data_IF_563056500113
#
_entry.id   IF_563056500113
#
_cell.length_a   1.000
_cell.length_b   1.000
_cell.length_c   1.000
_cell.angle_alpha   90.00
_cell.angle_beta   90.00
_cell.angle_gamma   90.00
#
_symmetry.space_group_name_H-M   'P 1'
#
loop_
_entity.id
_entity.type
_entity.pdbx_description
1 polymer ?
#
# COMPACT_ATOMS: atom_id res chain seq x y z
N UNK A 1 26.02 -11.67 -3.39
CA UNK A 1 25.54 -11.00 -4.30
C UNK A 1 24.72 -10.76 -2.78
N UNK A 2 24.78 -8.76 -2.29
CA UNK A 2 23.96 -8.18 -1.35
C UNK A 2 22.20 -8.84 -1.16
N UNK A 3 21.84 -8.87 -0.37
CA UNK A 3 20.57 -8.55 -0.28
C UNK A 3 19.82 -7.46 -0.64
N UNK A 4 19.08 -6.85 -1.46
CA UNK A 4 18.63 -5.58 -1.87
C UNK A 4 17.79 -4.86 -0.64
N UNK A 5 18.16 -3.86 -0.21
CA UNK A 5 17.11 -2.90 0.96
C UNK A 5 15.94 -2.00 0.39
N UNK A 6 14.82 -2.59 -0.40
CA UNK A 6 13.90 -2.25 -0.63
C UNK A 6 12.39 -2.20 0.18
N UNK A 7 12.29 -1.04 0.23
CA UNK A 7 10.48 -0.59 0.96
C UNK A 7 9.33 -0.43 -0.50
N UNK A 8 8.37 -1.21 -0.66
CA UNK A 8 6.94 -0.58 -1.58
C UNK A 8 5.86 -0.12 -0.91
N UNK A 9 5.72 0.34 -1.11
CA UNK A 9 4.54 1.17 -0.66
C UNK A 9 3.15 0.96 -1.92
N UNK A 10 2.41 0.67 -1.52
CA UNK A 10 0.81 0.39 -3.01
C UNK A 10 0.20 1.68 -2.35
N UNK A 11 -0.71 2.16 -2.86
CA UNK A 11 -2.11 2.80 -2.78
C UNK A 11 -3.52 1.89 -2.78
N UNK A 12 -3.40 1.09 -3.87
CA UNK A 12 -4.16 0.07 -4.17
C UNK A 12 -3.44 -0.95 -5.26
N UNK A 13 -4.74 -1.67 -5.48
CA UNK A 13 -4.32 -2.67 -6.64
C UNK A 13 -3.36 -3.73 -6.22
N UNK A 14 -2.82 -4.06 -5.28
CA UNK A 14 -1.60 -4.79 -5.05
C UNK A 14 -1.64 -6.15 -5.65
N UNK A 15 -2.54 -6.61 -5.97
CA UNK A 15 -2.92 -8.36 -6.13
C UNK A 15 -4.29 -7.63 -7.62
N UNK A 16 -3.66 -6.54 -8.07
CA UNK A 16 -4.27 -6.86 -9.90
C UNK A 16 -3.15 -6.66 -10.72
N UNK A 17 -3.34 -7.02 -11.74
CA UNK A 17 -2.81 -6.69 -12.82
C UNK A 17 -1.86 -6.00 -13.25
N UNK A 18 -2.41 -4.81 -12.56
CA UNK A 18 -1.49 -3.35 -12.78
C UNK A 18 0.03 -3.27 -12.06
N UNK A 19 0.11 -4.72 -10.84
CA UNK A 19 0.95 -4.09 -9.55
C UNK A 19 1.71 -5.98 -10.50
N UNK A 20 1.07 -6.86 -11.14
CA UNK A 20 2.29 -7.95 -11.52
C UNK A 20 3.29 -7.35 -12.21
N UNK A 21 3.68 -6.79 -12.76
CA UNK A 21 5.26 -6.37 -13.29
C UNK A 21 5.95 -5.82 -12.20
N UNK A 22 5.78 -5.45 -11.48
CA UNK A 22 5.95 -4.23 -10.01
C UNK A 22 6.60 -5.77 -9.41
N UNK A 23 5.50 -6.58 -8.61
CA UNK A 23 6.01 -7.88 -7.87
C UNK A 23 7.01 -8.41 -8.61
N UNK A 24 7.23 -8.89 -9.80
CA UNK A 24 8.01 -9.75 -10.27
C UNK A 24 9.69 -8.93 -10.32
N UNK A 25 9.27 -7.87 -10.95
CA UNK A 25 10.71 -6.54 -10.42
C UNK A 25 11.59 -6.93 -9.34
N UNK A 26 10.58 -6.83 -8.24
CA UNK A 26 11.04 -6.83 -7.18
C UNK A 26 11.64 -8.13 -6.56
N UNK A 27 10.94 -9.57 -6.91
CA UNK A 27 11.74 -10.52 -6.27
C UNK A 27 12.46 -11.14 -7.46
N UNK A 28 12.45 -10.74 -9.12
CA UNK A 28 13.71 -11.30 -9.75
C UNK A 28 15.12 -10.36 -9.07
N UNK A 29 14.93 -9.56 -8.06
CA UNK A 29 16.10 -9.08 -7.51
C UNK A 29 16.76 -10.20 -5.89
N UNK A 30 16.15 -10.84 -5.85
CA UNK A 30 15.74 -12.03 -4.49
C UNK A 30 16.71 -13.33 -5.44
N UNK A 31 18.17 -13.95 -4.35
CA UNK A 31 18.18 -15.06 -4.72
C UNK A 31 16.92 -16.54 -5.03
N UNK A 32 17.02 -17.44 -5.67
CA UNK A 32 16.24 -18.40 -6.13
C UNK A 32 16.94 -19.84 -4.87
N UNK A 33 15.60 -20.49 -4.41
CA UNK A 33 14.45 -20.00 -3.96
C UNK A 33 13.87 -18.82 -3.23
N UNK A 34 13.16 -17.91 -3.33
CA UNK A 34 12.52 -16.67 -2.53
C UNK A 34 11.79 -17.54 -1.40
N UNK A 35 12.56 -16.99 -0.43
CA UNK A 35 11.49 -17.07 0.86
C UNK A 35 10.53 -15.75 1.22
N UNK A 36 9.02 -16.02 0.69
CA UNK A 36 8.59 -15.13 1.15
C UNK A 36 7.48 -14.98 2.02
N UNK A 37 6.83 -14.01 2.68
CA UNK A 37 5.53 -13.92 3.91
C UNK A 37 4.42 -12.73 3.76
N UNK A 38 3.29 -13.61 3.56
CA UNK A 38 2.30 -12.62 3.67
C UNK A 38 1.82 -12.51 5.46
N UNK A 39 1.70 -10.92 5.74
CA UNK A 39 1.48 -10.62 6.91
C UNK A 39 -0.07 -10.38 6.81
N UNK A 40 -0.80 -11.23 7.42
CA UNK A 40 -2.32 -11.37 7.40
C UNK A 40 -2.82 -10.52 8.42
N UNK A 41 -2.39 -10.06 9.18
CA UNK A 41 -2.86 -8.84 10.45
C UNK A 41 -3.99 -8.55 9.98
N UNK A 42 -3.72 -7.49 8.90
CA UNK A 42 -4.78 -5.97 8.42
C UNK A 42 -5.97 -6.68 8.39
N UNK A 43 -6.65 -8.11 7.40
CA UNK A 43 -7.74 -8.68 7.75
C UNK A 43 -7.59 -9.51 8.54
N UNK A 44 -6.98 -9.79 9.75
CA UNK A 44 -7.02 -10.59 10.69
C UNK A 44 -8.65 -11.03 11.77
N UNK A 45 -9.50 -9.70 11.85
CA UNK A 45 -10.91 -9.50 12.51
C UNK A 45 -11.90 -9.75 11.49
N UNK A 46 -11.57 -9.91 10.24
CA UNK A 46 -12.56 -10.77 9.26
C UNK A 46 -12.82 -12.31 9.17
N UNK A 47 -13.99 -12.82 9.46
CA UNK A 47 -14.67 -14.26 9.15
C UNK A 47 -13.89 -14.88 8.26
N UNK A 48 -13.89 -13.89 6.96
CA UNK A 48 -13.42 -14.63 5.57
C UNK A 48 -11.47 -14.76 5.57
N UNK A 49 -11.16 -14.35 6.79
CA UNK A 49 -9.81 -13.80 6.51
C UNK A 49 -8.99 -15.11 5.31
N UNK A 50 -9.25 -16.07 5.88
CA UNK A 50 -8.71 -17.86 5.14
C UNK A 50 -8.83 -17.32 4.10
N UNK A 51 -9.93 -17.20 3.30
CA UNK A 51 -10.23 -16.52 1.87
C UNK A 51 -9.05 -15.78 1.36
N UNK A 52 -8.86 -14.56 1.99
CA UNK A 52 -8.17 -13.77 1.70
C UNK A 52 -6.76 -14.09 1.21
N UNK A 53 -6.61 -14.79 2.66
CA UNK A 53 -5.21 -15.53 2.73
C UNK A 53 -4.97 -16.31 1.38
N UNK A 54 -6.06 -17.05 0.78
CA UNK A 54 -5.75 -18.30 -0.35
C UNK A 54 -5.36 -17.25 -1.47
N UNK A 55 -5.96 -16.48 -1.67
CA UNK A 55 -6.36 -15.17 -3.05
C UNK A 55 -5.04 -14.89 -2.86
N UNK A 56 -4.80 -14.24 -1.90
CA UNK A 56 -2.94 -13.51 -1.93
C UNK A 56 -2.25 -14.66 -2.38
N UNK A 57 -1.96 -15.96 -2.18
CA UNK A 57 -1.23 -17.53 -2.44
C UNK A 57 -1.28 -17.25 -3.56
N UNK A 58 -2.46 -17.80 -3.80
CA UNK A 58 -3.12 -18.21 -5.24
C UNK A 58 -2.82 -16.81 -6.68
N UNK A 59 -2.61 -15.23 -6.13
CA UNK A 59 -2.25 -14.68 -6.91
C UNK A 59 -0.49 -14.69 -6.78
N UNK A 60 0.34 -14.57 -6.26
CA UNK A 60 1.60 -14.57 -6.03
C UNK A 60 2.07 -15.76 -6.42
N UNK A 61 1.33 -17.47 -6.55
CA UNK A 61 1.57 -18.51 -7.10
C UNK A 61 1.43 -18.12 -8.79
N UNK A 62 0.19 -17.71 -9.79
CA UNK A 62 -0.23 -17.66 -10.78
C UNK A 62 0.17 -16.59 -11.80
N UNK A 63 0.49 -15.33 -10.60
CA UNK A 63 0.63 -14.16 -11.69
C UNK A 63 2.39 -13.88 -11.75
N UNK A 64 2.65 -13.68 -10.15
CA UNK A 64 3.86 -13.38 -9.75
C UNK A 64 5.00 -14.34 -9.72
N UNK A 65 4.79 -15.82 -10.12
CA UNK A 65 5.56 -16.99 -10.40
C UNK A 65 6.57 -17.23 -9.21
N UNK A 66 6.03 -16.91 -8.17
CA UNK A 66 6.63 -17.59 -6.66
C UNK A 66 5.64 -18.03 -5.47
N UNK A 67 6.36 -19.09 -4.46
CA UNK A 67 5.57 -19.65 -3.49
C UNK A 67 5.16 -18.23 -2.41
N UNK A 68 4.60 -18.01 -1.45
CA UNK A 68 4.37 -17.29 -0.29
C UNK A 68 3.26 -18.17 0.08
N UNK A 69 4.39 -17.91 1.59
CA UNK A 69 3.43 -18.59 2.84
C UNK A 69 2.75 -17.07 3.82
N UNK A 70 1.54 -17.63 4.19
CA UNK A 70 0.92 -17.09 5.34
C UNK A 70 1.64 -16.91 6.68
N UNK A 71 1.98 -16.08 7.00
CA UNK A 71 2.35 -15.82 8.41
C UNK A 71 1.41 -16.15 9.77
N UNK A 72 0.06 -16.58 9.22
CA UNK A 72 -0.75 -16.88 10.90
C UNK A 72 -0.83 -15.67 11.42
N UNK A 73 -0.64 -14.34 11.10
CA UNK A 73 -0.32 -13.22 12.57
C UNK A 73 -2.16 -12.36 12.42
N UNK A 74 -3.15 -13.34 12.82
CA UNK A 74 -4.02 -13.01 12.51
C UNK A 74 -4.25 -12.29 13.99
N UNK A 75 -3.73 -12.77 14.77
CA UNK A 75 -3.85 -11.93 16.28
C UNK A 75 -2.69 -12.02 16.75
N UNK A 76 -1.90 -11.29 17.56
CA UNK A 76 -0.25 -11.10 18.11
C UNK A 76 -0.86 -11.12 19.60
N UNK A 77 -2.02 -10.58 20.02
CA UNK A 77 -1.93 -10.89 21.40
C UNK A 77 -3.80 -10.72 22.03
N UNK A 78 -3.94 -10.28 23.13
CA UNK A 78 -5.02 -10.30 23.85
C UNK A 78 -5.50 -11.90 23.64
N UNK A 79 -6.70 -12.06 24.15
CA UNK A 79 -7.55 -13.21 24.50
C UNK A 79 -7.51 -13.56 22.76
N UNK A 80 -7.15 -14.83 22.67
CA UNK A 80 -7.69 -15.97 21.23
C UNK A 80 -6.56 -15.57 20.66
N UNK A 81 -5.05 -15.16 21.08
CA UNK A 81 -4.10 -15.70 20.53
C UNK A 81 -3.13 -17.18 20.81
N UNK A 82 -2.60 -16.99 20.01
CA UNK A 82 -1.79 -19.11 20.01
C UNK A 82 -0.87 -18.32 20.32
N UNK A 83 0.19 -18.19 21.61
CA UNK A 83 1.15 -17.68 21.05
C UNK A 83 2.57 -18.74 20.52
N UNK A 84 2.24 -20.02 20.46
CA UNK A 84 3.19 -20.79 19.29
C UNK A 84 2.80 -20.65 17.99
N UNK A 85 1.92 -20.63 17.50
CA UNK A 85 1.28 -19.43 16.27
C UNK A 85 2.41 -18.31 16.14
N UNK A 86 1.74 -17.20 17.01
CA UNK A 86 2.91 -15.99 16.87
C UNK A 86 3.98 -15.78 16.83
N UNK A 87 4.83 -16.83 17.66
CA UNK A 87 6.09 -17.18 17.29
C UNK A 87 6.34 -17.68 15.98
N UNK A 88 5.66 -18.53 15.73
CA UNK A 88 5.78 -19.51 14.22
C UNK A 88 5.56 -18.46 13.71
N UNK A 89 5.10 -17.95 13.24
CA UNK A 89 4.79 -16.33 12.31
C UNK A 89 5.72 -15.49 12.10
N UNK A 90 6.00 -14.77 13.42
CA UNK A 90 7.23 -13.81 13.26
C UNK A 90 8.45 -14.54 12.72
N UNK A 91 8.75 -15.81 13.16
CA UNK A 91 9.50 -16.24 12.27
C UNK A 91 9.91 -16.68 11.19
N UNK A 92 8.74 -16.94 10.87
CA UNK A 92 8.34 -16.81 9.33
C UNK A 92 8.85 -15.54 8.54
N UNK A 93 7.97 -14.36 8.99
CA UNK A 93 8.34 -13.40 8.28
C UNK A 93 9.83 -12.72 8.62
N UNK A 94 10.59 -13.65 9.53
CA UNK A 94 11.96 -13.44 10.10
C UNK A 94 13.33 -13.34 8.78
N UNK A 95 12.43 -14.67 8.51
CA UNK A 95 13.48 -15.88 7.74
C UNK A 95 13.10 -15.31 6.14
N UNK A 96 11.82 -14.41 6.06
CA UNK A 96 11.73 -14.76 4.38
C UNK A 96 12.02 -13.23 3.94
N UNK A 97 12.58 -13.19 2.72
CA UNK A 97 12.99 -11.91 2.05
C UNK A 97 12.58 -11.22 1.72
N UNK A 98 11.10 -11.29 0.87
CA UNK A 98 10.11 -10.72 0.44
C UNK A 98 8.81 -11.18 1.29
N UNK A 99 8.75 -9.81 2.35
CA UNK A 99 7.71 -9.67 3.05
C UNK A 99 6.11 -8.39 2.15
N UNK A 100 5.14 -8.76 2.98
CA UNK A 100 4.17 -8.61 1.75
C UNK A 100 2.88 -8.08 3.35
N UNK A 101 2.35 -7.15 3.35
CA UNK A 101 0.72 -6.73 4.00
C UNK A 101 0.02 -6.10 3.11
N UNK A 102 -1.05 -6.59 3.06
CA UNK A 102 -2.31 -5.53 2.75
C UNK A 102 -3.38 -5.23 2.71
N UNK A 103 -4.44 -5.42 2.33
CA UNK A 103 -5.63 -4.34 2.68
C UNK A 103 -6.01 -5.09 4.19
N UNK A 104 -7.18 -4.32 4.56
CA UNK A 104 -8.09 -4.17 5.86
C UNK A 104 -7.88 -3.69 6.64
N UNK A 105 -7.96 -3.16 8.38
CA UNK A 105 -7.73 -2.15 9.09
C UNK A 105 -6.79 -1.81 9.89
N UNK A 106 -6.23 -0.50 9.20
CA UNK A 106 -4.68 -0.03 9.68
C UNK A 106 -5.02 -0.09 11.22
N UNK A 107 -6.13 0.78 11.72
CA UNK A 107 -6.55 0.45 13.20
C UNK A 107 -6.00 -0.62 13.99
N UNK A 108 -6.43 -2.09 13.21
CA UNK A 108 -6.38 -2.98 13.68
C UNK A 108 -5.31 -3.82 13.89
N UNK A 109 -4.68 -3.86 12.45
CA UNK A 109 -3.27 -3.89 12.65
C UNK A 109 -2.29 -3.53 13.89
N UNK A 110 -2.55 -2.47 13.38
CA UNK A 110 -1.25 -1.42 14.67
C UNK A 110 -1.50 -1.80 16.14
N UNK A 111 -2.74 -2.64 16.33
CA UNK A 111 -3.50 -2.70 17.87
C UNK A 111 -2.19 -4.34 18.06
N UNK A 112 -2.03 -4.70 16.88
CA UNK A 112 -1.86 -5.76 17.15
C UNK A 112 -0.31 -6.39 17.23
N UNK A 113 0.27 -5.42 15.95
CA UNK A 113 1.89 -4.94 15.98
C UNK A 113 2.60 -4.25 17.30
N UNK A 114 2.02 -3.01 17.77
CA UNK A 114 2.26 -2.31 18.40
C UNK A 114 3.00 -2.49 19.89
N UNK A 115 2.85 -3.88 20.46
CA UNK A 115 3.97 -4.71 21.32
C UNK A 115 4.59 -5.89 20.78
N UNK A 116 4.49 -5.59 19.90
CA UNK A 116 5.73 -6.96 19.26
C UNK A 116 6.72 -6.78 18.86
N UNK A 117 7.89 -7.74 18.37
CA UNK A 117 8.76 -7.43 17.61
C UNK A 117 8.80 -7.32 15.95
N UNK A 118 7.73 -7.39 15.63
CA UNK A 118 7.24 -7.21 13.98
C UNK A 118 7.98 -5.47 13.46
N UNK A 119 8.13 -4.57 13.96
CA UNK A 119 8.35 -3.25 13.64
C UNK A 119 9.86 -3.64 13.84
N UNK A 120 10.32 -3.68 14.82
CA UNK A 120 11.99 -4.01 14.59
C UNK A 120 12.04 -4.89 13.51
N UNK A 121 11.66 -6.18 13.51
CA UNK A 121 12.06 -7.12 12.52
C UNK A 121 11.53 -6.52 10.59
N UNK A 122 10.89 -5.39 10.34
CA UNK A 122 10.86 -5.04 9.24
C UNK A 122 11.90 -3.95 9.20
N UNK A 123 12.78 -3.21 10.15
CA UNK A 123 13.54 -2.39 10.58
C UNK A 123 14.76 -3.31 10.25
N UNK A 124 15.12 -3.92 10.97
CA UNK A 124 16.24 -4.75 10.19
C UNK A 124 16.01 -5.23 8.66
N UNK A 125 15.14 -5.77 8.12
CA UNK A 125 15.11 -6.29 6.83
C UNK A 125 15.67 -4.72 5.65
N UNK A 126 14.65 -3.98 6.11
CA UNK A 126 15.50 -2.60 5.36
C UNK A 126 16.88 -2.54 5.94
N UNK A 127 16.94 -2.52 6.95
CA UNK A 127 18.69 -2.07 7.26
C UNK A 127 19.53 -3.15 6.54
N UNK A 128 19.30 -4.86 7.06
CA UNK A 128 20.59 -5.66 6.51
C UNK A 128 20.27 -6.57 5.06
N UNK A 129 19.04 -6.60 4.81
CA UNK A 129 18.55 -6.90 3.76
C UNK A 129 17.10 -7.46 3.72
N UNK A 130 16.64 -6.77 2.60
CA UNK A 130 14.98 -7.67 2.41
C UNK A 130 13.96 -6.64 1.74
N UNK A 131 12.80 -7.59 1.35
CA UNK A 131 12.08 -6.02 0.63
C UNK A 131 10.54 -6.19 1.01
N UNK A 132 10.08 -5.32 1.90
CA UNK A 132 9.13 -4.65 2.20
C UNK A 132 8.42 -4.33 1.20
N UNK A 133 6.83 -4.84 0.89
CA UNK A 133 5.95 -4.36 0.10
C UNK A 133 4.56 -3.86 1.17
N UNK A 134 4.46 -3.08 1.36
CA UNK A 134 3.03 -2.88 2.10
C UNK A 134 2.00 -2.31 1.34
N UNK A 135 0.75 -2.30 1.35
CA UNK A 135 -0.30 -1.66 0.54
C UNK A 135 -1.55 -1.40 1.07
N UNK A 136 -2.39 -0.18 0.87
CA UNK A 136 -3.92 -0.01 1.39
C UNK A 136 -3.25 0.06 2.86
N UNK A 137 -4.30 -0.69 3.35
CA UNK A 137 -4.81 -0.33 5.10
C UNK A 137 -3.14 -0.85 5.54
N UNK A 138 -2.10 -1.90 5.11
CA UNK A 138 -1.00 -2.09 5.56
C UNK A 138 -0.09 -0.57 5.30
N UNK A 139 0.04 0.05 4.34
CA UNK A 139 0.87 1.32 3.77
C UNK A 139 0.82 2.56 4.41
N UNK A 140 -1.18 2.60 5.49
CA UNK A 140 -1.24 3.61 6.47
C UNK A 140 -0.60 3.52 7.55
N UNK A 141 0.58 2.59 8.06
CA UNK A 141 0.95 2.76 9.32
C UNK A 141 2.21 2.31 9.00
N UNK A 142 2.65 2.79 8.45
CA UNK A 142 4.20 2.88 7.82
C UNK A 142 5.07 4.12 8.67
N UNK A 143 3.79 5.32 8.52
CA UNK A 143 4.78 6.59 9.00
C UNK A 143 3.99 6.60 10.45
N UNK A 144 5.20 7.99 10.81
CA UNK A 144 4.49 7.94 12.77
C UNK A 144 2.99 8.41 13.10
N UNK A 145 2.04 8.95 11.50
CA UNK A 145 1.06 9.47 11.90
C UNK A 145 0.26 8.56 10.78
N UNK A 146 -0.77 7.98 11.19
CA UNK A 146 -1.89 6.99 10.74
C UNK A 146 -3.09 7.56 10.58
N UNK A 147 -3.88 7.21 9.52
CA UNK A 147 -5.55 7.29 9.64
C UNK A 147 -6.43 6.21 10.12
N UNK A 148 -6.85 6.49 10.80
CA UNK A 148 -7.87 5.40 11.91
C UNK A 148 -9.08 5.64 10.75
N UNK A 149 -9.16 5.40 9.13
CA UNK A 149 -9.68 5.73 8.42
C UNK A 149 -11.31 4.82 8.19
N UNK A 150 -11.59 3.83 9.20
CA UNK A 150 -12.99 3.30 9.71
C UNK A 150 -13.34 3.95 10.37
N UNK A 151 -13.48 4.41 11.33
CA UNK A 151 -13.51 5.18 12.45
C UNK A 151 -13.94 6.81 12.29
N UNK A 152 -13.38 7.44 11.44
CA UNK A 152 -13.81 8.39 10.97
C UNK A 152 -14.34 8.38 9.73
N UNK A 153 -14.71 7.68 8.42
CA UNK A 153 -15.32 7.24 7.26
C UNK A 153 -16.88 6.13 8.25
N UNK A 154 -16.90 5.52 8.73
CA UNK A 154 -17.42 3.99 8.96
C UNK A 154 -18.47 4.82 10.41
N UNK A 155 -17.88 5.11 11.42
CA UNK A 155 -18.13 5.10 12.37
C UNK A 155 -18.55 6.63 12.93
N UNK A 156 -17.82 7.37 12.13
CA UNK A 156 -18.46 8.75 11.93
C UNK A 156 -17.57 9.55 13.60
N UNK A 157 -16.47 9.10 13.58
CA UNK A 157 -15.37 9.73 14.61
C UNK A 157 -15.02 11.49 14.17
N UNK A 158 -14.51 12.11 14.80
CA UNK A 158 -13.79 13.50 14.49
C UNK A 158 -12.59 12.33 13.64
N UNK A 159 -12.11 13.47 12.64
CA UNK A 159 -10.87 13.38 12.22
C UNK A 159 -9.75 13.72 13.42
N UNK A 160 -8.83 12.45 13.02
CA UNK A 160 -7.47 12.41 14.18
C UNK A 160 -6.02 11.90 13.76
N UNK A 161 -5.25 11.57 13.80
CA UNK A 161 -3.95 10.86 14.13
C UNK A 161 -4.32 10.29 14.45
N UNK A 162 -3.71 9.02 14.52
CA UNK A 162 -3.12 7.54 15.77
C UNK A 162 -1.60 7.48 15.39
N UNK A 163 -0.79 6.95 16.27
CA UNK A 163 0.37 6.24 16.07
C UNK A 163 0.74 5.21 14.94
N UNK A 164 1.55 5.71 14.32
CA UNK A 164 1.74 4.29 13.12
C UNK A 164 2.93 3.43 13.51
N UNK A 165 3.42 2.65 12.61
CA UNK A 165 4.84 2.27 13.34
C UNK A 165 6.30 2.62 13.11
N UNK A 166 5.80 3.94 12.45
CA UNK A 166 7.14 4.69 11.70
C UNK A 166 8.12 4.34 11.14
N UNK A 167 7.97 3.27 10.00
CA UNK A 167 9.13 2.12 9.37
C UNK A 167 9.71 3.19 8.56
N UNK A 168 9.10 4.81 8.24
CA UNK A 168 9.33 5.88 7.78
C UNK A 168 10.18 6.94 8.03
N UNK A 169 10.30 6.80 9.18
CA UNK A 169 10.92 7.61 10.45
C UNK A 169 12.68 6.62 10.28
N UNK A 170 13.06 5.62 10.68
CA UNK A 170 13.96 4.87 10.18
C UNK A 170 14.55 5.00 9.00
N UNK A 171 13.98 5.81 8.09
CA UNK A 171 14.67 5.95 6.25
C UNK A 171 14.73 7.29 6.94
N UNK A 172 14.46 8.18 7.50
CA UNK A 172 14.47 9.84 7.97
C UNK A 172 13.43 10.41 7.13
N UNK A 173 12.10 9.69 6.77
CA UNK A 173 10.79 10.04 6.20
C UNK A 173 10.32 10.09 7.23
N UNK A 174 9.92 11.62 7.27
CA UNK A 174 9.11 12.07 8.26
C UNK A 174 7.28 12.28 7.15
N UNK A 175 6.28 11.28 6.97
CA UNK A 175 5.78 11.38 6.23
C UNK A 175 4.62 10.36 6.94
N UNK A 176 3.58 10.81 6.51
CA UNK A 176 2.15 10.69 6.55
C UNK A 176 1.47 9.70 5.44
N UNK A 177 1.31 8.36 5.67
CA UNK A 177 0.95 8.23 4.15
C UNK A 177 -0.51 7.80 4.12
N UNK A 178 -0.96 7.86 2.82
CA UNK A 178 -2.14 8.29 2.50
C UNK A 178 -2.58 7.44 1.44
N UNK A 179 -2.50 6.02 1.27
CA UNK A 179 -3.16 5.25 -0.20
C UNK A 179 -4.76 5.58 -0.40
N UNK A 180 -4.54 5.17 -1.65
CA UNK A 180 -5.92 5.80 -2.63
C UNK A 180 -6.77 6.93 -2.35
N UNK A 181 -5.46 7.99 -2.67
CA UNK A 181 -4.84 9.25 -2.75
C UNK A 181 -6.06 9.56 -3.73
N UNK A 182 -6.55 9.13 -5.02
CA UNK A 182 -7.50 9.80 -5.93
C UNK A 182 -8.56 8.80 -5.62
N UNK A 183 -9.12 8.31 -4.81
CA UNK A 183 -10.18 7.84 -4.40
C UNK A 183 -11.58 8.35 -5.16
N UNK A 184 -12.32 8.06 -6.11
CA UNK A 184 -13.68 8.70 -6.41
C UNK A 184 -15.03 7.58 -6.68
N UNK A 185 -14.92 6.84 -5.48
CA UNK A 185 -15.77 6.02 -5.50
C UNK A 185 -17.22 7.06 -4.61
N UNK A 186 -17.16 7.68 -3.83
CA UNK A 186 -18.16 9.03 -3.26
C UNK A 186 -19.36 9.46 -4.28
N UNK A 187 -19.18 9.43 -5.59
CA UNK A 187 -20.37 9.62 -6.40
C UNK A 187 -20.59 11.33 -5.81
N UNK A 188 -21.53 11.84 -4.92
CA UNK A 188 -21.85 13.51 -4.89
C UNK A 188 -21.32 13.71 -3.92
N UNK A 189 -19.73 12.86 -2.29
CA UNK A 189 -19.23 13.48 -1.75
C UNK A 189 -17.41 13.39 -2.28
N UNK A 190 -16.39 14.35 -1.42
CA UNK A 190 -15.27 14.33 -2.02
C UNK A 190 -15.11 12.68 -1.35
N UNK A 191 -14.63 11.38 -1.82
CA UNK A 191 -14.16 10.46 -1.07
C UNK A 191 -12.33 10.45 -1.33
N UNK A 192 -11.56 11.60 -2.11
CA UNK A 192 -10.54 11.33 -2.05
C UNK A 192 -9.56 11.57 -0.54
N UNK A 193 -8.17 10.78 -1.13
CA UNK A 193 -7.66 10.51 0.30
C UNK A 193 -8.10 10.02 1.48
N UNK A 194 -8.46 8.68 0.71
CA UNK A 194 -8.79 7.50 1.77
C UNK A 194 -9.72 7.70 2.46
N UNK A 195 -11.02 8.28 1.82
CA UNK A 195 -12.54 8.63 2.24
C UNK A 195 -12.46 10.15 2.89
N UNK A 196 -11.05 10.79 3.38
CA UNK A 196 -11.05 11.61 3.99
C UNK A 196 -12.03 12.86 3.51
N UNK A 197 -11.69 13.48 1.77
CA UNK A 197 -11.95 14.32 1.43
C UNK A 197 -10.85 15.68 1.57
N UNK A 198 -11.38 16.65 1.36
CA UNK A 198 -9.99 18.20 1.50
C UNK A 198 -10.17 18.91 2.73
N UNK A 199 -11.70 19.09 2.83
CA UNK A 199 -11.66 19.59 4.37
C UNK A 199 -11.32 18.76 5.39
N UNK A 200 -11.60 17.62 5.68
CA UNK A 200 -10.82 16.28 6.53
C UNK A 200 -9.21 16.59 6.91
N UNK A 201 -8.53 16.18 5.41
CA UNK A 201 -7.24 15.72 5.36
C UNK A 201 -6.82 17.66 5.41
N UNK A 202 -7.62 18.87 5.12
CA UNK A 202 -7.00 19.81 5.64
C UNK A 202 -6.27 20.11 6.88
N UNK A 203 -7.83 19.70 7.72
CA UNK A 203 -7.76 19.92 9.41
C UNK A 203 -6.21 18.73 9.64
N UNK A 204 -6.07 17.86 9.38
CA UNK A 204 -5.20 16.84 10.05
C UNK A 204 -3.95 17.09 9.72
N UNK A 205 -3.60 17.36 8.21
CA UNK A 205 -2.42 18.25 8.09
C UNK A 205 -1.93 19.52 8.97
N UNK A 206 -2.72 20.79 9.53
CA UNK A 206 -2.90 21.14 10.47
C UNK A 206 -1.98 21.03 11.60
N UNK A 207 -2.19 19.79 12.18
CA UNK A 207 -1.67 18.65 12.73
C UNK A 207 -0.73 18.12 13.44
N UNK A 208 -0.12 17.92 11.66
CA UNK A 208 1.09 17.53 11.40
C UNK A 208 2.26 18.34 12.34
N UNK A 209 3.36 17.86 13.24
CA UNK A 209 4.65 18.51 13.53
C UNK A 209 5.33 19.21 12.00
N UNK A 210 5.91 20.12 12.87
CA UNK A 210 6.80 20.48 11.91
C UNK A 210 8.23 19.60 10.69
N UNK A 211 7.95 19.92 9.76
CA UNK A 211 8.90 19.04 9.14
C UNK A 211 8.31 17.41 8.61
N UNK A 212 6.95 17.10 9.44
CA UNK A 212 6.14 16.43 8.32
C UNK A 212 5.30 16.39 7.39
N UNK A 213 5.10 15.46 6.44
CA UNK A 213 3.70 15.61 5.16
C UNK A 213 3.48 14.90 4.67
N UNK A 214 2.40 14.75 4.00
CA UNK A 214 1.70 13.64 3.70
C UNK A 214 2.01 13.15 2.31
N UNK A 215 2.09 11.65 2.32
CA UNK A 215 2.73 10.93 0.89
C UNK A 215 1.75 10.38 0.60
N UNK A 216 0.73 11.06 -0.30
CA UNK A 216 -0.40 10.42 -1.32
C UNK A 216 0.17 9.44 -2.68
N UNK A 217 -0.56 8.39 -2.20
CA UNK A 217 -0.34 7.52 -3.36
C UNK A 217 -1.63 7.21 -3.89
N UNK A 218 -1.86 6.96 -5.08
CA UNK A 218 -3.00 6.76 -6.17
C UNK A 218 -3.16 5.15 -5.92
N UNK A 219 -4.57 4.99 -6.47
CA UNK A 219 -5.09 3.80 -6.81
C UNK A 219 -4.11 3.03 -8.14
N UNK A 220 -4.21 1.73 -8.10
CA UNK A 220 -3.20 0.84 -8.60
C UNK A 220 -1.97 1.11 -9.07
N UNK A 221 -1.09 2.24 -7.89
CA UNK A 221 0.00 2.89 -8.15
C UNK A 221 0.84 2.46 -6.77
N UNK A 222 2.12 2.82 -6.74
CA UNK A 222 3.30 2.05 -5.95
C UNK A 222 4.50 3.08 -6.27
N UNK A 223 5.22 3.06 -5.18
CA UNK A 223 6.76 4.20 -4.71
C UNK A 223 7.58 2.47 -4.05
N UNK A 224 8.43 2.52 -5.27
CA UNK A 224 9.41 1.22 -4.92
C UNK A 224 10.60 2.39 -3.93
N UNK A 225 10.78 2.45 -3.09
CA UNK A 225 11.89 3.13 -2.02
C UNK A 225 13.50 2.15 -2.30
N UNK A 226 14.14 2.06 -3.45
CA UNK A 226 15.88 1.39 -3.17
C UNK A 226 16.25 2.27 -2.49
N UNK A 227 16.70 1.56 -1.52
CA UNK A 227 17.61 1.79 -0.36
C UNK A 227 19.13 1.93 -0.73
N UNK A 228 19.21 1.25 -1.89
CA UNK A 228 20.95 0.61 -2.35
C UNK A 228 21.43 2.11 -3.18
N UNK A 229 20.17 2.26 -4.13
CA UNK A 229 20.63 3.04 -5.03
C UNK A 229 20.19 4.72 -4.36
N UNK A 230 19.54 4.84 -3.45
CA UNK A 230 19.14 6.13 -2.94
C UNK A 230 18.21 6.78 -3.89
N UNK A 231 16.75 6.14 -4.53
CA UNK A 231 16.13 6.61 -5.75
C UNK A 231 14.99 5.52 -5.25
N UNK A 232 13.61 6.76 -5.70
CA UNK A 232 12.23 5.76 -5.37
C UNK A 232 11.68 5.94 -6.72
N UNK A 233 11.26 4.90 -7.14
CA UNK A 233 10.40 5.07 -8.08
C UNK A 233 9.03 4.83 -8.60
N UNK A 234 8.43 5.62 -8.87
CA UNK A 234 6.38 5.86 -9.05
C UNK A 234 6.49 4.73 -9.94
N UNK A 235 5.64 3.99 -9.81
CA UNK A 235 5.45 2.87 -10.79
C UNK A 235 3.59 2.50 -10.63
N UNK A 236 3.22 1.53 -11.99
CA UNK A 236 1.53 1.74 -12.00
C UNK A 236 0.98 2.67 -12.93
N UNK A 237 -0.35 3.46 -12.70
CA UNK A 237 -0.90 3.91 -13.38
C UNK A 237 -1.54 5.63 -13.04
N UNK A 238 -1.34 6.07 -11.50
CA UNK A 238 -1.22 7.30 -11.31
C UNK A 238 0.25 7.61 -10.29
N UNK A 239 -0.07 8.36 -9.92
CA UNK A 239 0.80 9.23 -9.13
C UNK A 239 1.43 9.25 -7.79
N UNK A 240 2.28 9.52 -7.03
CA UNK A 240 2.72 10.11 -6.04
C UNK A 240 2.50 11.35 -5.94
N UNK A 241 1.93 11.52 -4.54
CA UNK A 241 1.77 12.91 -4.19
C UNK A 241 2.82 13.35 -2.72
N UNK A 242 3.45 14.56 -2.54
CA UNK A 242 4.22 15.01 -1.69
C UNK A 242 3.52 16.36 -1.22
N UNK A 243 2.84 16.24 -0.11
CA UNK A 243 1.62 17.37 0.04
C UNK A 243 1.87 17.87 1.59
N UNK A 244 2.28 19.09 1.61
CA UNK A 244 2.57 20.00 2.85
C UNK A 244 1.82 21.27 2.65
N UNK A 245 1.32 21.50 3.63
CA UNK A 245 0.08 22.48 4.08
C UNK A 245 -0.81 22.73 2.82
N UNK A 246 -1.26 21.43 2.29
CA UNK A 246 -2.26 21.87 1.22
C UNK A 246 -1.54 22.07 0.30
N UNK A 247 -0.42 22.13 -0.17
CA UNK A 247 0.76 22.07 -1.44
C UNK A 247 1.18 20.66 -1.99
N UNK A 248 0.67 20.55 -2.98
CA UNK A 248 0.86 19.57 -3.32
C UNK A 248 2.29 19.32 -4.73
N UNK A 249 3.16 18.28 -4.67
CA UNK A 249 4.03 18.15 -5.48
C UNK A 249 3.46 17.14 -6.04
N UNK A 250 3.56 16.96 -7.49
CA UNK A 250 2.55 15.57 -7.93
C UNK A 250 3.81 15.06 -9.11
N UNK A 251 4.29 13.42 -9.24
CA UNK A 251 5.06 12.95 -9.90
C UNK A 251 4.56 11.87 -10.10
N UNK A 252 3.94 11.73 -11.51
CA UNK A 252 3.41 10.49 -12.23
C UNK A 252 4.56 9.33 -12.08
N UNK A 253 3.13 8.14 -12.32
CA UNK A 253 4.12 7.11 -13.04
C UNK A 253 5.40 7.15 -13.83
N UNK A 254 6.39 6.53 -14.34
CA UNK A 254 7.43 7.05 -14.40
C UNK A 254 8.69 7.45 -13.70
N UNK A 255 8.25 8.09 -12.80
CA UNK A 255 8.64 8.87 -12.34
C UNK A 255 10.17 8.67 -11.38
N UNK A 256 11.35 8.97 -11.46
CA UNK A 256 12.20 9.20 -10.22
C UNK A 256 12.73 10.22 -9.21
N UNK A 257 12.65 9.61 -8.12
CA UNK A 257 12.54 10.52 -6.85
C UNK A 257 13.89 10.30 -6.40
N UNK A 258 14.69 11.20 -5.82
CA UNK A 258 15.97 11.07 -5.04
C UNK A 258 15.08 11.02 -3.66
N UNK A 259 15.87 9.70 -2.95
CA UNK A 259 15.78 9.90 -1.11
C UNK A 259 15.76 10.80 -0.61
N UNK A 260 16.70 11.93 -0.93
CA UNK A 260 16.88 13.47 -0.10
C UNK A 260 15.49 13.90 -0.41
N UNK A 261 14.79 13.53 -1.71
CA UNK A 261 13.66 14.45 -1.71
C UNK A 261 12.27 14.19 -0.64
N UNK A 262 12.47 13.13 -0.69
CA UNK A 262 11.26 12.60 0.91
C UNK A 262 11.78 12.85 1.75
N UNK A 263 12.90 13.08 1.86
CA UNK A 263 13.57 13.01 3.85
C UNK A 263 13.80 14.46 3.77
N UNK A 264 13.40 15.56 3.06
CA UNK A 264 13.37 17.09 3.27
C UNK A 264 11.84 17.91 2.57
N UNK A 265 11.04 16.98 1.79
CA UNK A 265 9.74 17.27 1.75
C UNK A 265 8.98 18.25 2.63
N UNK A 266 9.18 17.81 3.36
CA UNK A 266 8.40 18.46 4.84
C UNK A 266 8.99 19.86 5.42
N UNK A 267 10.31 19.99 4.96
CA UNK A 267 11.03 21.29 5.47
C UNK A 267 11.34 22.32 4.37
N UNK A 268 10.37 22.07 3.63
CA UNK A 268 10.23 23.17 2.36
C UNK A 268 11.60 22.74 1.05
N UNK A 269 11.79 21.83 0.95
CA UNK A 269 13.37 21.11 -0.10
C UNK A 269 12.33 20.88 -1.08
N UNK A 270 11.14 20.68 -1.74
CA UNK A 270 10.44 20.38 -2.80
C UNK A 270 10.94 21.47 -4.03
N UNK A 271 11.73 21.64 -4.21
CA UNK A 271 11.56 22.64 -5.74
C UNK A 271 11.18 21.74 -6.83
N UNK A 272 10.13 22.07 -7.32
CA UNK A 272 9.58 21.32 -8.56
C UNK A 272 10.88 21.46 -9.62
N UNK A 273 11.47 20.54 -10.18
CA UNK A 273 12.74 20.35 -10.65
C UNK A 273 13.52 19.12 -10.89
N UNK A 274 13.09 18.63 -12.22
CA UNK A 274 13.61 17.58 -13.13
C UNK A 274 12.64 16.04 -13.04
N UNK A 275 11.89 16.35 -13.33
CA UNK A 275 11.22 14.97 -14.01
C UNK A 275 12.39 14.52 -15.48
N UNK A 276 13.11 13.91 -15.13
CA UNK A 276 13.37 12.84 -16.30
C UNK A 276 12.73 11.91 -17.20
N UNK A 277 11.90 11.66 -17.76
CA UNK A 277 11.25 10.88 -18.38
C UNK A 277 12.56 9.80 -18.80
N UNK A 278 12.33 8.87 -18.81
CA UNK A 278 13.41 7.47 -19.29
C UNK A 278 12.49 7.12 -20.13
N UNK A 279 13.17 7.60 -21.58
CA UNK A 279 13.03 7.28 -22.75
C UNK A 279 13.21 5.52 -22.94
N UNK A 280 12.06 4.79 -23.04
CA UNK A 280 12.54 3.33 -23.66
C UNK A 280 10.93 3.18 -23.79
N UNK A 281 10.39 3.80 -24.63
CA UNK A 281 9.02 2.90 -25.38
C UNK A 281 8.99 2.85 -26.53
N UNK A 282 9.39 1.72 -27.02
CA UNK A 282 8.76 1.46 -28.54
C UNK A 282 7.81 2.10 -28.81
N UNK A 283 8.23 2.50 -30.20
CA UNK A 283 6.95 3.01 -31.05
C UNK A 283 5.61 2.46 -31.56
N UNK A 284 4.59 2.42 -30.93
CA UNK A 284 3.86 1.32 -31.65
C UNK A 284 3.15 1.86 -32.80
N UNK A 285 3.69 1.06 -34.11
CA UNK A 285 3.19 1.05 -35.38
C UNK A 285 1.91 1.63 -35.63
N UNK A 286 1.61 2.71 -36.52
CA UNK A 286 0.15 2.68 -37.11
C UNK A 286 -0.38 1.70 -37.95
N UNK A 287 -1.97 1.32 -37.63
CA UNK A 287 -2.18 0.65 -38.74
C UNK A 287 -3.34 1.50 -38.91
N UNK A 288 -4.10 2.21 -40.82
CA UNK A 288 -4.78 2.66 -40.66
C UNK A 288 -6.00 1.90 -40.96
N UNK A 289 -6.95 3.20 -40.81
CA UNK A 289 -8.31 3.14 -41.39
C UNK A 289 -8.59 2.19 -42.13
N UNK A 290 -9.80 1.32 -41.97
CA UNK A 290 -10.29 0.98 -43.35
C UNK A 290 -12.58 0.13 -42.67
N UNK A 291 -13.11 0.71 -42.82
CA UNK A 291 -14.61 -0.29 -42.63
C UNK A 291 -16.04 -0.27 -41.94
N UNK A 292 -16.60 0.55 -41.70
CA UNK A 292 -18.28 0.58 -41.54
C UNK A 292 -18.32 -0.97 -41.45
N UNK A 293 -19.10 -1.70 -40.67
CA UNK A 293 -20.17 -2.09 -40.73
C UNK A 293 -21.14 -2.29 -38.73
N UNK A 294 -22.32 -2.16 -39.36
CA UNK A 294 -23.14 -2.11 -38.47
C UNK A 294 -23.43 -3.70 -37.86
N UNK A 295 -23.81 -3.86 -35.81
CA UNK A 295 -24.43 -4.93 -35.44
C UNK A 295 -24.32 -4.28 -34.28
N UNK A 296 -26.03 -4.57 -33.50
CA UNK A 296 -25.95 -4.28 -32.21
C UNK A 296 -25.61 -5.07 -31.03
N UNK A 297 -25.66 -5.02 -29.75
CA UNK A 297 -24.99 -5.95 -28.71
C UNK A 297 -25.28 -7.06 -28.40
N UNK A 298 -24.18 -8.03 -27.46
CA UNK A 298 -24.17 -8.29 -26.75
C UNK A 298 -23.66 -8.16 -25.56
N UNK A 299 -24.23 -8.23 -24.30
CA UNK A 299 -23.86 -7.73 -22.90
C UNK A 299 -22.33 -9.04 -22.51
N UNK A 300 -21.87 -8.17 -21.52
CA UNK A 300 -20.58 -8.70 -21.32
C UNK A 300 -19.43 -8.05 -20.78
N UNK A 301 -19.06 -7.15 -19.94
CA UNK A 301 -18.11 -6.54 -19.25
C UNK A 301 -18.05 -5.77 -18.49
N UNK A 302 -19.10 -6.09 -16.76
CA UNK A 302 -18.60 -5.33 -15.55
C UNK A 302 -18.36 -6.64 -14.94
N UNK A 303 -16.64 -6.58 -14.92
CA UNK A 303 -15.64 -7.56 -14.41
C UNK A 303 -14.52 -7.05 -14.20
N UNK A 304 -14.35 -6.07 -14.00
CA UNK A 304 -12.92 -5.20 -13.86
C UNK A 304 -12.41 -4.37 -12.39
N UNK A 305 -13.78 -3.77 -11.36
CA UNK A 305 -13.25 -3.23 -10.54
C UNK A 305 -13.88 -4.00 -9.38
N UNK A 306 -14.07 -4.92 -9.19
CA UNK A 306 -14.47 -5.43 -8.46
C UNK A 306 -13.89 -6.36 -6.67
N UNK A 307 -12.78 -6.70 -7.48
CA UNK A 307 -12.06 -7.87 -6.25
C UNK A 307 -11.34 -6.40 -4.95
N UNK A 308 -10.96 -5.47 -4.99
CA UNK A 308 -10.74 -4.31 -3.87
C UNK A 308 -12.09 -3.50 -3.20
N UNK A 309 -13.17 -3.49 -4.17
CA UNK A 309 -14.24 -3.18 -3.59
C UNK A 309 -15.10 -4.21 -2.95
N UNK A 310 -14.66 -5.36 -2.91
CA UNK A 310 -15.46 -6.48 -3.01
C UNK A 310 -14.85 -6.78 -1.17
N UNK A 311 -13.50 -6.44 -0.78
CA UNK A 311 -12.97 -6.43 0.63
C UNK A 311 -13.82 -5.26 1.46
N UNK A 312 -13.60 -4.22 1.02
CA UNK A 312 -14.15 -2.96 1.34
C UNK A 312 -15.59 -2.90 1.52
N UNK A 313 -16.42 -3.81 0.35
CA UNK A 313 -17.94 -4.03 0.65
C UNK A 313 -18.43 -5.20 1.38
N UNK A 314 -17.80 -6.08 1.76
CA UNK A 314 -18.12 -6.85 2.34
C UNK A 314 -17.83 -6.68 4.50
N UNK A 315 -16.84 -5.45 4.76
CA UNK A 315 -17.12 -5.28 5.84
C UNK A 315 -17.76 -4.14 5.92
N UNK A 316 -18.96 -3.56 4.59
CA UNK A 316 -20.36 -2.34 4.47
C UNK A 316 -21.47 -3.37 4.43
N UNK A 317 -21.54 -4.41 4.07
CA UNK A 317 -22.95 -6.14 4.36
C UNK A 317 -23.01 -6.04 5.09
N UNK A 318 -22.25 -6.47 6.33
CA UNK A 318 -22.64 -7.21 7.54
C UNK A 318 -23.14 -6.44 8.62
N UNK A 319 -23.94 -5.51 8.67
CA UNK A 319 -24.12 -4.16 9.24
C UNK A 319 -26.24 -4.09 9.32
N UNK A 320 -26.56 -4.39 7.79
CA UNK A 320 -27.28 -4.35 7.53
C UNK A 320 -28.52 -5.57 7.70
N UNK A 321 -27.99 -6.46 8.11
CA UNK A 321 -28.94 -7.34 8.38
C UNK A 321 -29.11 -7.62 9.95
N UNK A 322 -28.98 -7.17 10.83
CA UNK A 322 -29.74 -7.15 12.12
C UNK A 322 -30.17 -6.10 12.74
N UNK A 323 -31.01 -5.38 11.82
CA UNK A 323 -32.35 -4.48 11.99
C UNK A 323 -33.56 -4.37 11.69
N UNK A 324 -34.01 -5.20 11.48
CA UNK A 324 -35.16 -5.21 11.15
C UNK A 324 -36.53 -6.52 12.01
#
# INVERSE_FOLDING_TARGET
MTMPRVLTIMGSGETAPTMVSTHRSLVARLGKPVRAAVIDTPYGFQENSGELAERAVAYFRKSVNIDISVAGLLRLGGDGADPVAVERGLRLVNDSAYVFAGPGSPTYALRQWRDTPLREMLEAKLRDGGIVTFASAAALTLGSHTVPVYEIYKVGEEPRWEAGLDLLGTLGINAAVIPHFDNAEGGNHDTRFCYLGETRLARMESELPDGHYVLGIDEHTGLVIDLDSGEASVVGNGAVTLRVRGKSSVFPTGSVIPLETLRSAGTGGVTAGAVSPTTDRPAAGSVADAGTDDREPADGLAGRSAVHSAAFRAALSSRDAEGA
#
